data_IF_681336885884
#
_entry.id   IF_681336885884
#
_cell.length_a   1.000
_cell.length_b   1.000
_cell.length_c   1.000
_cell.angle_alpha   90.00
_cell.angle_beta   90.00
_cell.angle_gamma   90.00
#
_symmetry.space_group_name_H-M   'P 1'
#
loop_
_entity.id
_entity.type
_entity.pdbx_description
1 polymer ?
#
# COMPACT_ATOMS: atom_id res chain seq x y z
N UNK A 1 -27.06 32.84 -65.73
CA UNK A 1 -25.75 33.13 -66.26
C UNK A 1 -24.86 32.31 -66.43
N UNK A 2 -24.50 31.13 -67.42
CA UNK A 2 -24.72 30.95 -68.51
C UNK A 2 -24.46 30.18 -69.07
N UNK A 3 -25.29 28.88 -70.13
CA UNK A 3 -25.07 28.24 -70.99
C UNK A 3 -23.93 28.61 -72.31
N UNK A 4 -23.21 27.57 -72.32
CA UNK A 4 -23.03 28.11 -74.20
C UNK A 4 -21.16 27.81 -74.31
N UNK A 5 -21.00 27.42 -75.70
CA UNK A 5 -21.33 26.44 -76.65
C UNK A 5 -20.83 24.78 -76.91
N UNK A 6 -21.20 23.99 -77.34
CA UNK A 6 -21.00 23.79 -78.74
C UNK A 6 -19.73 23.53 -79.86
N UNK A 7 -19.35 22.62 -80.19
CA UNK A 7 -19.21 22.30 -81.56
C UNK A 7 -18.83 20.70 -81.93
N UNK A 8 -20.04 19.77 -82.74
CA UNK A 8 -20.06 18.34 -83.08
C UNK A 8 -19.07 18.65 -84.75
N UNK A 9 -18.09 17.72 -84.71
CA UNK A 9 -17.47 17.14 -86.30
C UNK A 9 -17.68 15.93 -86.38
N UNK A 10 -18.08 15.46 -87.58
CA UNK A 10 -18.62 14.16 -87.99
C UNK A 10 -17.43 13.56 -88.33
N UNK A 11 -17.77 12.17 -88.85
CA UNK A 11 -17.33 10.52 -89.35
C UNK A 11 -15.47 10.74 -89.93
N UNK A 12 -15.18 9.05 -88.94
CA UNK A 12 -15.21 8.68 -89.97
C UNK A 12 -15.32 7.16 -89.91
N UNK A 13 -15.73 6.04 -90.65
CA UNK A 13 -16.98 4.88 -90.87
C UNK A 13 -15.67 3.84 -91.60
N UNK A 14 -14.84 3.73 -90.85
CA UNK A 14 -13.60 2.57 -91.60
C UNK A 14 -13.08 1.77 -90.21
N UNK A 15 -12.89 0.84 -90.10
CA UNK A 15 -12.78 -0.79 -90.56
C UNK A 15 -12.98 -1.72 -89.56
N UNK A 16 -13.43 -2.68 -90.10
CA UNK A 16 -13.78 -4.22 -89.89
C UNK A 16 -12.61 -4.63 -88.81
N UNK A 17 -13.55 -6.04 -88.15
CA UNK A 17 -13.25 -6.54 -86.87
C UNK A 17 -11.77 -6.83 -87.50
N UNK A 18 -10.67 -7.01 -86.46
CA UNK A 18 -9.88 -7.47 -86.08
C UNK A 18 -10.07 -9.26 -85.51
N UNK A 19 -9.73 -9.82 -85.52
CA UNK A 19 -10.19 -11.66 -85.76
C UNK A 19 -10.35 -11.47 -83.75
N UNK A 20 -11.41 -12.61 -83.07
CA UNK A 20 -11.12 -12.51 -82.04
C UNK A 20 -9.51 -13.43 -81.78
N UNK A 21 -8.75 -12.78 -81.23
CA UNK A 21 -7.42 -13.24 -80.49
C UNK A 21 -7.89 -14.40 -79.18
N UNK A 22 -7.98 -15.59 -79.19
CA UNK A 22 -8.75 -16.59 -78.46
C UNK A 22 -7.70 -16.03 -77.24
N UNK A 23 -8.30 -15.34 -76.26
CA UNK A 23 -7.73 -14.90 -74.58
C UNK A 23 -7.45 -16.50 -74.48
N UNK A 24 -5.99 -16.81 -73.94
CA UNK A 24 -5.81 -17.88 -72.98
C UNK A 24 -6.52 -17.94 -71.82
N UNK A 25 -6.70 -18.96 -71.58
CA UNK A 25 -7.84 -18.77 -70.49
C UNK A 25 -7.13 -18.21 -69.28
N UNK A 26 -7.34 -17.25 -68.77
CA UNK A 26 -7.02 -16.69 -67.28
C UNK A 26 -7.14 -17.84 -66.10
N UNK A 27 -5.96 -18.32 -65.57
CA UNK A 27 -6.18 -18.92 -65.09
C UNK A 27 -7.27 -18.85 -64.02
N UNK A 28 -7.91 -19.78 -63.49
CA UNK A 28 -8.79 -18.87 -62.72
C UNK A 28 -8.26 -18.57 -61.09
N UNK A 29 -8.53 -17.54 -61.05
CA UNK A 29 -8.05 -16.99 -59.50
C UNK A 29 -8.34 -17.57 -58.26
N UNK A 30 -7.48 -18.64 -57.94
CA UNK A 30 -7.96 -19.14 -56.37
C UNK A 30 -8.80 -18.28 -56.08
N UNK A 31 -9.92 -18.37 -55.40
CA UNK A 31 -10.04 -17.54 -54.27
C UNK A 31 -9.72 -17.89 -52.82
N UNK A 32 -8.92 -16.79 -52.03
CA UNK A 32 -7.94 -16.99 -51.22
C UNK A 32 -8.81 -17.36 -50.04
N UNK A 33 -8.18 -18.94 -49.69
CA UNK A 33 -8.63 -19.60 -48.82
C UNK A 33 -9.04 -18.65 -47.57
N UNK A 34 -10.45 -18.87 -47.03
CA UNK A 34 -10.66 -17.66 -45.86
C UNK A 34 -10.01 -18.03 -44.41
N UNK A 35 -8.82 -17.54 -44.28
CA UNK A 35 -7.52 -17.73 -43.31
C UNK A 35 -8.76 -17.61 -41.78
N UNK A 36 -9.79 -17.13 -42.01
CA UNK A 36 -10.52 -16.59 -40.90
C UNK A 36 -10.11 -18.19 -39.42
N UNK A 37 -10.10 -18.98 -39.73
CA UNK A 37 -10.55 -19.89 -38.70
C UNK A 37 -8.85 -20.15 -37.77
N UNK A 38 -7.87 -19.55 -38.61
CA UNK A 38 -6.55 -19.34 -37.90
C UNK A 38 -6.63 -17.95 -37.21
N UNK A 39 -7.27 -16.70 -37.79
CA UNK A 39 -7.22 -15.23 -36.69
C UNK A 39 -8.29 -15.92 -35.49
N UNK A 40 -9.03 -16.35 -35.40
CA UNK A 40 -9.99 -16.68 -34.30
C UNK A 40 -9.43 -17.72 -33.21
N UNK A 41 -8.43 -18.79 -33.55
CA UNK A 41 -7.42 -19.35 -32.77
C UNK A 41 -6.53 -18.37 -32.02
N UNK A 42 -6.09 -18.04 -32.68
CA UNK A 42 -4.83 -16.51 -32.67
C UNK A 42 -5.65 -15.52 -31.18
N UNK A 43 -7.07 -15.07 -31.68
CA UNK A 43 -7.02 -14.18 -30.72
C UNK A 43 -7.99 -15.41 -29.07
N UNK A 44 -7.91 -15.95 -29.60
CA UNK A 44 -8.61 -16.87 -27.52
C UNK A 44 -7.77 -17.39 -27.30
N UNK A 45 -6.38 -17.34 -27.94
CA UNK A 45 -5.12 -17.96 -27.45
C UNK A 45 -4.60 -16.67 -26.79
N UNK A 46 -4.37 -15.15 -27.08
CA UNK A 46 -4.46 -14.11 -26.34
C UNK A 46 -5.37 -13.66 -25.55
N UNK A 47 -6.67 -13.84 -25.57
CA UNK A 47 -7.28 -13.72 -24.50
C UNK A 47 -7.09 -14.64 -23.33
N UNK A 48 -6.79 -16.16 -23.48
CA UNK A 48 -6.87 -16.69 -22.30
C UNK A 48 -5.15 -16.60 -21.72
N UNK A 49 -4.35 -16.24 -22.45
CA UNK A 49 -3.13 -15.56 -22.07
C UNK A 49 -3.15 -14.18 -20.89
N UNK A 50 -4.05 -13.35 -21.51
CA UNK A 50 -4.59 -11.99 -20.95
C UNK A 50 -5.07 -12.33 -19.56
N UNK A 51 -6.31 -13.11 -19.31
CA UNK A 51 -7.15 -14.13 -18.12
C UNK A 51 -5.78 -14.45 -17.51
N UNK A 52 -5.30 -15.34 -17.63
CA UNK A 52 -4.50 -15.90 -16.83
C UNK A 52 -3.61 -15.05 -16.06
N UNK A 53 -2.73 -14.54 -16.80
CA UNK A 53 -1.94 -13.02 -16.37
C UNK A 53 -2.79 -11.84 -15.47
N UNK A 54 -3.83 -11.62 -15.50
CA UNK A 54 -4.84 -10.85 -14.70
C UNK A 54 -5.27 -11.64 -13.46
N UNK A 55 -5.76 -13.19 -13.47
CA UNK A 55 -5.66 -14.17 -12.76
C UNK A 55 -5.01 -14.21 -11.19
N UNK A 56 -3.38 -14.28 -12.25
CA UNK A 56 -2.73 -14.37 -11.10
C UNK A 56 -1.86 -13.30 -10.37
N UNK A 57 -2.39 -12.21 -10.82
CA UNK A 57 -1.82 -10.84 -10.12
C UNK A 57 -3.14 -10.83 -8.77
N UNK A 58 -4.04 -11.09 -9.42
CA UNK A 58 -5.45 -10.62 -8.39
C UNK A 58 -5.22 -11.61 -7.46
N UNK A 59 -5.07 -12.50 -7.82
CA UNK A 59 -4.34 -13.80 -6.71
C UNK A 59 -3.60 -13.58 -5.80
N UNK A 60 -2.10 -12.92 -6.04
CA UNK A 60 -1.19 -12.65 -5.58
C UNK A 60 -1.61 -11.32 -4.36
N UNK A 61 -2.40 -10.45 -4.54
CA UNK A 61 -3.06 -9.25 -4.14
C UNK A 61 -3.41 -9.70 -2.68
N UNK A 62 -4.53 -10.35 -3.04
CA UNK A 62 -5.47 -10.69 -2.22
C UNK A 62 -4.69 -11.92 -1.13
N UNK A 63 -3.61 -12.47 -1.30
CA UNK A 63 -2.70 -13.76 -0.76
C UNK A 63 -2.18 -12.54 0.70
N UNK A 64 -1.66 -11.72 -0.07
CA UNK A 64 -0.29 -10.31 0.53
C UNK A 64 -2.22 -9.51 1.92
N UNK A 65 -2.91 -9.48 1.34
CA UNK A 65 -3.96 -8.49 2.26
C UNK A 65 -4.29 -9.28 3.63
N UNK A 66 -4.29 -10.79 3.35
CA UNK A 66 -4.76 -11.70 4.03
C UNK A 66 -3.88 -12.14 5.03
N UNK A 67 -2.00 -12.18 4.51
CA UNK A 67 -1.67 -12.17 5.93
C UNK A 67 -0.90 -11.39 6.04
N UNK A 68 -1.05 -9.85 5.59
CA UNK A 68 -0.85 -8.71 6.10
C UNK A 68 -2.48 -8.72 7.51
N UNK A 69 -3.70 -9.00 7.14
CA UNK A 69 -4.69 -9.03 8.79
C UNK A 69 -4.79 -9.96 9.60
N UNK A 70 -3.79 -11.14 9.23
CA UNK A 70 -3.71 -12.26 9.99
C UNK A 70 -2.70 -11.84 11.04
N UNK A 71 -1.57 -11.31 10.36
CA UNK A 71 -0.17 -10.52 11.14
C UNK A 71 -0.45 -9.39 11.92
N UNK A 72 -1.49 -8.47 11.39
CA UNK A 72 -1.95 -7.40 12.31
C UNK A 72 -2.90 -7.80 13.94
N UNK A 73 -4.17 -8.67 13.22
CA UNK A 73 -4.80 -9.57 14.27
C UNK A 73 -3.71 -10.33 15.31
N UNK A 74 -2.54 -11.17 15.02
CA UNK A 74 -1.85 -11.79 15.85
C UNK A 74 -1.24 -10.79 16.62
N UNK A 75 -0.64 -9.29 16.46
CA UNK A 75 0.23 -8.67 17.07
C UNK A 75 -1.04 -7.67 17.91
N UNK A 76 -2.06 -7.67 17.28
CA UNK A 76 -3.11 -7.22 18.53
C UNK A 76 -3.85 -7.92 19.66
N UNK A 77 -3.34 -9.45 19.51
CA UNK A 77 -3.53 -9.96 20.66
C UNK A 77 -2.64 -10.23 21.54
N UNK A 78 -1.39 -10.35 21.03
CA UNK A 78 -0.04 -10.50 21.89
C UNK A 78 0.35 -9.52 22.65
N UNK A 79 -0.18 -7.85 21.83
CA UNK A 79 1.05 -6.52 22.80
C UNK A 79 -0.20 -5.85 22.49
N UNK A 80 -1.22 -5.68 22.32
CA UNK A 80 -2.47 -4.62 21.87
C UNK A 80 -2.53 -3.93 23.27
N UNK A 81 -2.73 -4.54 23.89
CA UNK A 81 -3.13 -3.82 25.84
C UNK A 81 -1.79 -3.17 25.90
N UNK A 82 -0.83 -3.48 26.10
CA UNK A 82 0.34 -3.15 26.39
C UNK A 82 0.61 -1.66 25.50
N UNK A 83 0.34 -1.71 24.23
CA UNK A 83 0.47 -0.52 22.96
C UNK A 83 -0.54 0.81 23.33
N UNK A 84 -1.82 0.34 23.83
CA UNK A 84 -2.58 0.85 23.94
C UNK A 84 -2.51 1.52 25.68
N UNK A 85 -1.57 0.90 26.42
CA UNK A 85 -1.64 1.43 27.55
C UNK A 85 -0.49 2.34 27.30
N UNK A 86 0.24 2.58 26.74
CA UNK A 86 1.35 2.99 26.33
C UNK A 86 0.65 4.73 25.45
N UNK A 87 -0.03 4.70 24.62
CA UNK A 87 -0.75 5.38 23.87
C UNK A 87 -1.49 6.33 24.94
N UNK A 88 -2.19 5.51 25.64
CA UNK A 88 -3.30 6.07 27.05
C UNK A 88 -2.38 7.05 27.84
N UNK A 89 -1.23 6.84 28.47
CA UNK A 89 0.02 7.26 29.14
C UNK A 89 0.29 8.74 28.25
N UNK A 90 0.42 8.27 26.75
CA UNK A 90 0.83 9.80 26.04
C UNK A 90 -0.21 10.43 25.96
N UNK A 91 -1.71 9.92 25.52
CA UNK A 91 -3.06 11.28 25.24
C UNK A 91 -3.23 12.25 26.37
N UNK A 92 -2.92 11.29 27.71
CA UNK A 92 -3.22 12.29 28.91
C UNK A 92 -1.84 12.86 29.53
N UNK A 93 -1.16 12.89 28.72
CA UNK A 93 0.73 14.02 29.08
C UNK A 93 0.41 14.67 28.51
N UNK A 94 -0.13 15.06 26.89
CA UNK A 94 -0.28 16.14 26.26
C UNK A 94 -1.73 17.13 26.78
N UNK A 95 -2.85 16.61 27.16
CA UNK A 95 -3.65 17.34 28.22
C UNK A 95 -3.07 17.94 29.27
N UNK A 96 -2.19 17.52 29.98
CA UNK A 96 -2.08 17.89 31.42
C UNK A 96 -2.28 16.78 32.55
N UNK A 97 -1.07 15.93 33.04
CA UNK A 97 -1.39 15.46 33.72
C UNK A 97 -0.77 15.79 35.17
N UNK A 98 -1.09 14.51 36.23
CA UNK A 98 -0.51 15.18 37.11
C UNK A 98 0.37 14.19 37.28
N UNK A 99 1.81 13.95 38.14
CA UNK A 99 2.92 13.03 38.85
C UNK A 99 2.17 11.58 38.62
N UNK A 100 1.19 11.50 40.28
CA UNK A 100 0.35 10.60 40.24
C UNK A 100 -0.43 9.53 39.29
N UNK A 101 -0.71 10.37 38.33
CA UNK A 101 -2.24 10.16 37.35
C UNK A 101 -1.00 9.44 36.32
N UNK A 102 0.39 9.66 35.63
CA UNK A 102 1.41 9.55 35.20
C UNK A 102 2.32 8.23 35.23
N UNK A 103 2.22 8.31 36.69
CA UNK A 103 2.98 7.06 37.37
C UNK A 103 2.05 6.04 37.13
N UNK A 104 0.82 5.96 37.86
CA UNK A 104 0.13 5.05 37.26
C UNK A 104 -0.41 4.61 36.08
N UNK A 105 -0.73 4.90 35.49
CA UNK A 105 -0.20 4.94 33.77
C UNK A 105 0.67 4.32 33.42
N UNK A 106 2.00 4.78 33.90
CA UNK A 106 3.57 3.70 33.89
C UNK A 106 3.18 2.08 34.28
N UNK A 107 2.35 2.14 35.65
CA UNK A 107 2.44 1.22 36.56
C UNK A 107 1.51 0.11 35.73
N UNK A 108 0.48 1.04 34.85
CA UNK A 108 -0.65 0.25 33.88
C UNK A 108 0.38 -0.60 33.01
N UNK A 109 0.85 0.27 32.24
CA UNK A 109 1.58 -0.14 30.99
C UNK A 109 2.73 -1.23 31.10
N UNK A 110 3.59 -1.11 32.16
CA UNK A 110 4.45 -1.87 32.77
C UNK A 110 3.68 -3.50 33.01
N UNK A 111 2.50 -3.40 33.61
CA UNK A 111 2.06 -4.65 34.12
C UNK A 111 1.58 -5.29 32.72
N UNK A 112 1.03 -4.83 32.20
CA UNK A 112 0.88 -4.92 30.80
C UNK A 112 1.97 -5.73 29.95
N UNK A 113 2.90 -5.12 30.01
CA UNK A 113 4.61 -5.59 29.22
C UNK A 113 5.21 -6.64 29.81
N UNK A 114 4.86 -6.83 31.03
CA UNK A 114 5.62 -7.81 32.02
C UNK A 114 5.01 -9.35 31.65
N UNK A 115 3.77 -8.96 31.36
CA UNK A 115 2.74 -10.17 30.76
C UNK A 115 3.03 -10.73 29.55
N UNK A 116 4.01 -10.16 28.64
CA UNK A 116 4.71 -10.31 27.05
C UNK A 116 5.67 -11.31 27.49
N UNK A 117 5.65 -12.42 26.70
CA UNK A 117 6.76 -13.64 26.73
C UNK A 117 7.42 -13.08 25.48
N UNK A 118 8.68 -12.49 25.58
CA UNK A 118 9.23 -11.65 24.49
C UNK A 118 10.03 -12.93 23.57
N UNK A 119 10.31 -14.01 23.90
CA UNK A 119 10.56 -15.25 23.51
C UNK A 119 9.77 -15.83 22.43
N UNK A 120 8.27 -15.91 22.99
CA UNK A 120 7.34 -16.50 22.39
C UNK A 120 6.71 -15.39 21.34
N UNK A 121 6.69 -14.06 21.29
CA UNK A 121 6.53 -13.04 20.49
C UNK A 121 6.65 -13.41 19.38
N UNK A 122 6.01 -12.85 18.19
CA UNK A 122 5.87 -12.96 16.48
C UNK A 122 6.91 -12.38 15.99
N UNK A 123 7.90 -12.31 15.43
CA UNK A 123 8.35 -11.90 14.43
C UNK A 123 8.24 -10.18 14.19
N UNK A 124 6.28 -10.72 13.12
CA UNK A 124 5.80 -9.18 13.04
C UNK A 124 5.50 -8.08 14.04
N UNK A 125 5.78 -8.76 15.38
CA UNK A 125 5.50 -7.72 16.59
C UNK A 125 6.40 -7.43 17.23
N UNK A 126 7.85 -7.86 17.55
CA UNK A 126 9.30 -7.55 17.59
C UNK A 126 9.55 -5.91 17.49
N UNK A 127 9.36 -5.31 16.45
CA UNK A 127 9.35 -4.29 16.38
C UNK A 127 8.64 -2.82 16.98
N UNK A 128 6.95 -3.36 17.23
CA UNK A 128 5.90 -2.72 17.60
C UNK A 128 6.59 -2.50 19.01
N UNK A 129 6.49 -3.27 19.60
CA UNK A 129 6.56 -4.17 21.26
C UNK A 129 8.11 -3.48 21.64
N UNK A 130 9.28 -2.94 20.78
CA UNK A 130 10.30 -2.33 21.13
C UNK A 130 9.70 -0.84 21.21
N UNK A 131 9.38 -0.59 20.24
CA UNK A 131 8.75 1.33 19.98
C UNK A 131 8.02 1.24 21.26
N UNK A 132 6.82 0.62 21.55
CA UNK A 132 6.12 0.87 22.74
C UNK A 132 7.50 0.65 24.24
N UNK A 133 7.97 -0.79 24.16
CA UNK A 133 9.14 -0.32 25.25
C UNK A 133 10.03 0.48 25.83
N UNK A 134 10.67 1.23 24.52
CA UNK A 134 10.80 2.54 24.25
C UNK A 134 10.16 3.72 25.16
N UNK A 135 9.37 3.69 24.29
CA UNK A 135 7.93 5.25 24.43
C UNK A 135 7.64 5.04 26.25
N UNK A 136 7.97 3.38 26.79
CA UNK A 136 7.50 3.44 28.24
C UNK A 136 8.53 4.02 29.04
N UNK A 137 9.88 3.63 28.61
CA UNK A 137 10.70 3.78 29.08
C UNK A 137 11.33 5.23 29.24
N UNK A 138 10.96 6.45 28.29
CA UNK A 138 11.16 7.84 28.41
C UNK A 138 9.74 8.20 29.31
N UNK A 139 8.70 7.12 29.10
CA UNK A 139 8.05 7.76 29.93
C UNK A 139 8.40 7.99 32.05
N UNK A 140 8.76 6.43 31.95
CA UNK A 140 9.43 5.88 32.93
C UNK A 140 10.44 7.23 34.14
N UNK A 141 11.40 7.63 33.08
CA UNK A 141 12.30 8.27 33.04
C UNK A 141 12.14 9.76 33.49
N UNK A 142 11.36 10.40 32.90
CA UNK A 142 10.98 11.39 32.54
C UNK A 142 9.58 11.79 34.38
N UNK A 143 8.99 10.46 34.46
CA UNK A 143 8.04 10.45 35.63
C UNK A 143 9.16 10.76 36.71
N UNK A 144 10.82 10.15 36.67
CA UNK A 144 11.64 10.39 37.83
C UNK A 144 12.05 11.52 37.50
N UNK A 145 12.30 11.86 36.70
CA UNK A 145 12.99 13.57 37.00
C UNK A 145 11.87 14.33 37.36
N UNK A 146 10.69 14.38 36.88
CA UNK A 146 9.71 15.61 37.34
C UNK A 146 9.61 14.82 38.87
N UNK A 147 9.33 13.72 39.57
CA UNK A 147 9.53 13.46 40.72
C UNK A 147 10.51 14.04 41.57
N UNK A 148 11.94 13.61 40.74
CA UNK A 148 13.08 14.24 41.53
C UNK A 148 13.10 15.95 41.90
N UNK A 149 12.48 16.84 40.61
CA UNK A 149 12.11 17.78 40.59
C UNK A 149 11.20 18.75 41.87
N UNK A 150 9.99 17.55 41.77
CA UNK A 150 8.92 17.95 43.15
C UNK A 150 9.53 18.05 44.58
N UNK A 151 10.50 17.71 44.54
CA UNK A 151 11.46 17.64 45.83
C UNK A 151 12.84 18.18 45.94
N UNK A 152 13.16 19.04 45.07
CA UNK A 152 14.00 19.70 44.78
C UNK A 152 13.52 21.44 45.45
N UNK A 153 13.90 22.08 46.63
CA UNK A 153 13.85 23.36 47.01
C UNK A 153 13.77 24.68 46.10
N UNK A 154 14.71 24.29 44.86
CA UNK A 154 14.86 25.33 43.51
C UNK A 154 14.50 24.53 42.31
N UNK A 155 13.69 23.48 42.33
CA UNK A 155 13.43 23.26 40.86
C UNK A 155 11.52 23.61 41.10
N UNK A 156 11.21 24.19 39.98
CA UNK A 156 9.66 24.53 39.59
C UNK A 156 9.44 23.77 38.07
N UNK A 157 8.45 22.73 38.56
CA UNK A 157 8.83 21.57 37.25
C UNK A 157 7.75 22.57 35.87
N UNK A 158 7.09 23.30 36.37
CA UNK A 158 6.41 24.20 35.11
C UNK A 158 7.62 24.69 34.35
N UNK A 159 8.32 25.22 35.00
CA UNK A 159 9.47 26.03 34.43
C UNK A 159 11.48 25.50 33.65
N UNK A 160 11.38 24.39 34.84
CA UNK A 160 12.55 23.60 35.06
C UNK A 160 12.61 22.74 34.11
N UNK A 161 11.29 21.64 34.44
CA UNK A 161 11.06 20.19 33.52
C UNK A 161 11.10 20.33 32.21
N UNK A 162 12.06 20.20 31.72
CA UNK A 162 12.13 19.73 29.84
C UNK A 162 11.07 19.22 29.75
N UNK A 163 10.03 19.52 29.06
CA UNK A 163 8.92 18.01 28.35
C UNK A 163 9.38 17.29 27.08
N UNK A 164 10.47 17.75 26.44
CA UNK A 164 10.67 17.63 25.14
C UNK A 164 11.00 16.26 25.57
N UNK A 165 10.75 15.37 26.00
CA UNK A 165 11.29 14.07 26.27
C UNK A 165 9.61 13.27 25.96
N UNK A 166 8.58 14.17 26.55
CA UNK A 166 7.39 13.62 26.08
C UNK A 166 7.15 13.42 24.98
N UNK A 167 7.65 14.79 23.75
CA UNK A 167 7.10 14.59 22.72
C UNK A 167 8.19 13.67 22.19
N UNK A 168 8.65 13.15 22.39
CA UNK A 168 9.93 11.64 21.67
C UNK A 168 8.97 10.74 22.34
N UNK A 169 8.34 10.86 23.49
CA UNK A 169 8.30 9.25 23.66
C UNK A 169 6.48 9.38 23.19
N UNK A 170 5.90 10.32 22.55
CA UNK A 170 4.45 10.39 22.05
C UNK A 170 4.95 10.09 20.63
N UNK A 171 6.18 10.39 20.19
CA UNK A 171 6.27 9.86 18.55
C UNK A 171 6.97 8.35 18.80
N UNK A 172 7.10 8.38 19.48
CA UNK A 172 7.75 6.87 19.78
C UNK A 172 6.75 5.69 20.09
N UNK A 173 5.67 5.93 20.51
CA UNK A 173 4.44 5.33 21.23
C UNK A 173 3.38 5.17 19.60
N UNK A 174 3.63 6.48 19.31
CA UNK A 174 2.79 6.59 17.86
C UNK A 174 3.29 5.69 16.72
N UNK A 175 4.72 5.29 16.79
CA UNK A 175 5.22 4.80 16.03
C UNK A 175 5.47 2.92 16.40
N UNK A 176 4.93 2.78 17.56
CA UNK A 176 4.44 1.68 18.11
C UNK A 176 3.43 1.32 17.61
N UNK A 177 2.46 1.82 17.05
CA UNK A 177 0.41 1.87 17.20
C UNK A 177 0.68 1.58 15.58
N UNK A 178 1.99 2.42 14.55
CA UNK A 178 2.10 2.31 13.47
C UNK A 178 2.62 1.22 13.05
N UNK A 179 3.48 1.36 13.91
CA UNK A 179 4.13 -0.51 13.34
C UNK A 179 3.04 -1.72 13.53
N UNK A 180 2.48 -1.83 14.80
CA UNK A 180 1.21 -2.56 14.97
C UNK A 180 0.88 -2.86 14.30
N UNK A 181 0.26 -1.64 13.03
CA UNK A 181 -1.27 -1.79 12.25
C UNK A 181 -0.16 -2.41 10.65
N UNK A 182 1.24 -1.76 10.58
CA UNK A 182 1.50 -1.97 9.50
C UNK A 182 1.71 -3.64 9.18
N UNK A 183 1.63 -4.44 9.98
CA UNK A 183 1.58 -5.44 10.07
C UNK A 183 2.43 -6.12 9.06
N UNK A 184 3.95 -6.06 8.83
CA UNK A 184 4.90 -6.34 8.15
C UNK A 184 5.66 -5.09 6.93
N UNK A 185 6.71 -5.22 7.45
CA UNK A 185 7.99 -4.17 6.69
C UNK A 185 8.43 -3.08 6.94
N UNK A 186 8.81 -2.69 8.19
CA UNK A 186 9.66 -1.74 8.62
C UNK A 186 11.50 -1.74 8.50
N UNK A 187 11.61 -2.58 6.93
CA UNK A 187 12.96 -2.59 6.77
C UNK A 187 13.00 -1.22 5.78
N UNK A 188 12.54 -0.29 6.00
CA UNK A 188 12.16 1.14 5.58
C UNK A 188 12.68 1.83 6.37
N UNK A 189 12.28 2.07 7.19
CA UNK A 189 12.19 3.10 8.19
C UNK A 189 13.21 3.31 8.72
N UNK A 190 14.23 2.53 9.03
CA UNK A 190 15.95 3.38 10.15
C UNK A 190 16.64 2.88 9.54
N UNK A 191 17.48 3.39 8.56
CA UNK A 191 19.07 3.36 8.44
C UNK A 191 19.47 4.80 8.47
#
# INVERSE_FOLDING_TARGET
>A
MSNAPEDPTWHDQSDWPAHPTYATPVPASESPRPRWPWVLGAVVAVVLAIVALLGTTLLADYRSEQESAEAITTCTNEIGEFVEAVLDASSRAEVGITQADLATAIGDASAFRNRIDRDELSPACDSAYRAADKALSIYAASSTTWNDCIWDDYCDPDTDFDNSDWSTAQETAQAAYDAMLAGISVDAVTN
#
